data_IF_494191073389
#
_entry.id   IF_494191073389
#
_cell.length_a   1.000
_cell.length_b   1.000
_cell.length_c   1.000
_cell.angle_alpha   90.00
_cell.angle_beta   90.00
_cell.angle_gamma   90.00
#
_symmetry.space_group_name_H-M   'P 1'
#
loop_
_entity.id
_entity.type
_entity.pdbx_description
1 polymer ?
#
# COMPACT_ATOMS: atom_id res chain seq x y z
N UNK A 1 7.55 -0.53 11.76
CA UNK A 1 5.87 -0.59 11.08
C UNK A 1 5.57 1.16 11.02
N UNK A 2 5.33 1.47 9.95
CA UNK A 2 4.85 2.63 9.43
C UNK A 2 3.28 2.60 8.60
N UNK A 3 2.50 3.82 9.15
CA UNK A 3 1.16 3.58 9.00
C UNK A 3 1.25 4.82 7.48
N UNK A 4 0.74 4.25 6.49
CA UNK A 4 0.32 5.63 5.27
C UNK A 4 -1.12 5.37 4.97
N UNK A 5 -1.45 6.28 4.47
CA UNK A 5 -2.92 6.57 4.00
C UNK A 5 -3.02 6.54 2.76
N UNK A 6 -3.54 5.62 2.15
CA UNK A 6 -3.65 5.60 0.65
C UNK A 6 -5.20 5.67 0.24
N UNK A 7 -5.55 5.68 -1.23
CA UNK A 7 -6.69 5.81 -1.46
C UNK A 7 -7.16 4.82 -2.05
N UNK A 8 -8.44 3.99 -1.55
CA UNK A 8 -9.23 3.12 -2.41
C UNK A 8 -9.24 3.35 -3.95
N UNK A 9 -9.04 1.98 -4.63
CA UNK A 9 -9.06 2.01 -6.48
C UNK A 9 -10.45 2.17 -6.55
N UNK A 10 -11.18 1.61 -6.14
CA UNK A 10 -12.95 1.39 -6.16
C UNK A 10 -13.84 2.39 -6.05
N UNK A 11 -13.85 2.66 -4.55
CA UNK A 11 -14.79 3.67 -4.00
C UNK A 11 -14.17 5.17 -3.32
N UNK A 12 -12.50 5.24 -3.75
CA UNK A 12 -11.68 6.10 -3.44
C UNK A 12 -11.71 7.15 -1.89
N UNK A 13 -12.16 6.14 -1.18
CA UNK A 13 -11.84 6.21 0.49
C UNK A 13 -10.31 6.34 0.53
N UNK A 14 -9.61 6.70 1.58
CA UNK A 14 -8.59 6.99 2.54
C UNK A 14 -8.94 6.03 3.43
N UNK A 15 -7.94 4.94 3.35
CA UNK A 15 -7.89 4.59 4.53
C UNK A 15 -6.46 4.27 5.05
N UNK A 16 -5.65 3.95 6.35
CA UNK A 16 -4.66 3.51 6.45
C UNK A 16 -4.12 2.23 6.55
N UNK A 17 -2.86 1.80 6.01
CA UNK A 17 -2.50 0.24 5.96
C UNK A 17 -0.98 0.53 6.37
N UNK A 18 -0.60 -0.67 7.43
CA UNK A 18 0.29 -1.23 7.94
C UNK A 18 1.52 -1.26 7.36
N UNK A 19 2.85 -0.98 6.91
CA UNK A 19 3.77 -1.25 6.11
C UNK A 19 5.39 -1.47 6.82
N UNK A 20 5.80 -2.26 6.59
CA UNK A 20 7.14 -3.04 6.81
C UNK A 20 8.13 -2.21 6.29
N UNK A 21 8.82 -0.81 7.19
CA UNK A 21 9.88 -0.47 6.85
C UNK A 21 11.50 -0.53 7.31
N UNK A 22 11.63 -2.20 7.66
CA UNK A 22 12.91 -2.76 8.26
C UNK A 22 13.67 -2.67 7.46
N UNK A 23 13.25 -2.24 6.24
CA UNK A 23 14.82 -2.88 5.20
C UNK A 23 15.65 -1.80 5.36
N UNK A 24 16.74 -2.03 5.26
CA UNK A 24 18.10 -0.73 4.95
C UNK A 24 18.20 -0.64 3.38
N UNK A 25 17.92 -1.25 2.38
CA UNK A 25 18.04 -1.32 1.25
C UNK A 25 16.96 -0.92 0.43
N UNK A 26 17.15 -0.68 -0.56
CA UNK A 26 15.75 -0.41 -2.27
C UNK A 26 15.10 -2.07 -2.20
N UNK A 27 13.47 -1.76 -2.04
CA UNK A 27 13.13 -3.24 -2.11
C UNK A 27 11.57 -2.71 -2.70
N UNK A 28 11.27 -3.14 -3.64
CA UNK A 28 10.29 -3.31 -4.28
C UNK A 28 9.12 -4.42 -4.09
N UNK A 29 7.77 -3.94 -3.28
CA UNK A 29 6.94 -4.58 -2.81
C UNK A 29 5.82 -4.52 -3.02
N UNK A 30 4.80 -5.37 -3.27
CA UNK A 30 3.46 -5.55 -3.79
C UNK A 30 2.63 -6.50 -2.98
N UNK A 31 1.70 -6.11 -2.43
CA UNK A 31 0.81 -6.49 -1.60
C UNK A 31 -1.07 -5.96 -1.86
N UNK A 32 -1.33 -6.77 -1.60
CA UNK A 32 -3.27 -6.35 -1.32
C UNK A 32 -3.65 -6.24 0.14
N UNK A 33 -4.29 -5.42 0.02
CA UNK A 33 -5.26 -4.74 1.20
C UNK A 33 -6.66 -4.21 0.72
N UNK A 34 -7.35 -4.72 1.63
CA UNK A 34 -8.90 -4.77 1.78
C UNK A 34 -9.27 -3.29 1.74
N UNK A 35 -9.91 -2.69 1.31
CA UNK A 35 -10.63 -1.18 2.03
C UNK A 35 -11.35 -1.53 3.22
N UNK A 36 -11.55 -0.90 3.74
CA UNK A 36 -12.36 -0.99 5.41
C UNK A 36 -13.33 -0.53 4.76
N UNK A 37 -13.95 0.29 3.37
CA UNK A 37 -15.25 0.74 3.47
C UNK A 37 -16.28 -0.31 2.71
N UNK A 38 -15.19 -0.40 1.36
CA UNK A 38 -15.85 -1.63 0.14
C UNK A 38 -15.20 -3.13 0.07
N UNK A 39 -14.45 -3.02 0.70
CA UNK A 39 -13.99 -4.28 1.27
C UNK A 39 -13.44 -4.90 -0.22
N UNK A 40 -13.42 -4.31 -0.83
CA UNK A 40 -12.61 -4.37 -2.45
C UNK A 40 -11.16 -4.44 -2.30
N UNK A 41 -10.37 -5.76 -2.94
CA UNK A 41 -8.76 -5.67 -2.48
C UNK A 41 -8.44 -4.92 -3.56
N UNK A 42 -7.49 -4.00 -2.90
CA UNK A 42 -6.48 -2.94 -3.56
C UNK A 42 -4.94 -3.89 -3.66
N UNK A 43 -4.32 -3.93 -4.59
CA UNK A 43 -3.21 -4.17 -4.70
C UNK A 43 -1.91 -3.01 -4.71
N UNK A 44 -1.09 -3.15 -3.61
CA UNK A 44 -0.69 -1.95 -2.94
C UNK A 44 1.01 -1.86 -3.73
N UNK A 45 1.65 -1.31 -4.41
CA UNK A 45 2.92 -1.07 -4.97
C UNK A 45 3.83 -0.33 -4.35
N UNK A 46 4.76 -0.67 -3.86
CA UNK A 46 5.59 0.72 -2.96
C UNK A 46 7.16 0.40 -2.82
N UNK A 47 7.58 1.09 -2.66
CA UNK A 47 9.01 0.78 -2.63
C UNK A 47 9.75 1.07 -1.30
N UNK A 48 10.55 0.75 -0.54
CA UNK A 48 11.03 0.88 0.95
C UNK A 48 12.63 1.37 0.55
N UNK A 49 12.92 3.08 0.61
CA UNK A 49 14.24 2.99 0.47
C UNK A 49 14.42 3.85 1.78
N UNK A 50 15.84 2.92 2.20
CA UNK A 50 16.38 4.11 3.29
C UNK A 50 15.37 4.47 4.77
N UNK A 51 14.57 3.46 4.88
CA UNK A 51 13.49 3.80 5.93
C UNK A 51 12.45 4.40 5.60
N UNK A 52 12.12 5.07 4.48
CA UNK A 52 10.91 5.62 3.86
C UNK A 52 10.33 4.92 2.72
N UNK A 53 9.34 5.09 2.78
CA UNK A 53 7.94 4.39 1.91
C UNK A 53 7.49 5.06 0.35
N UNK A 54 7.86 5.07 -0.28
CA UNK A 54 7.35 5.66 -1.61
C UNK A 54 6.35 4.50 -2.20
N UNK A 55 4.84 5.15 -2.33
CA UNK A 55 3.81 4.76 -3.01
C UNK A 55 3.79 4.67 -4.80
N UNK A 56 4.31 3.65 -5.11
CA UNK A 56 4.07 3.76 -6.61
C UNK A 56 2.98 3.84 -7.22
N UNK A 57 2.20 2.56 -7.14
CA UNK A 57 0.90 2.40 -7.55
C UNK A 57 -0.38 2.15 -6.63
N UNK A 58 -1.49 1.92 -6.79
CA UNK A 58 -2.88 1.27 -6.18
C UNK A 58 -3.45 1.17 -7.03
N UNK A 59 -3.56 -0.42 -7.42
CA UNK A 59 -4.63 -0.53 -8.35
C UNK A 59 -5.81 -1.66 -8.29
N UNK A 60 -6.39 -2.37 -8.88
CA UNK A 60 -6.91 -3.71 -8.39
C UNK A 60 -6.73 -5.03 -8.09
N UNK A 61 -6.59 -5.48 -7.02
CA UNK A 61 -5.96 -6.43 -6.14
C UNK A 61 -6.62 -7.68 -7.06
N UNK A 62 -7.06 -8.20 -8.07
CA UNK A 62 -7.88 -9.46 -8.69
C UNK A 62 -7.04 -9.39 -9.86
N UNK A 63 -5.90 -8.22 -10.34
CA UNK A 63 -5.35 -8.57 -11.42
C UNK A 63 -4.04 -9.30 -10.95
#
# INVERSE_FOLDING_TARGET
MEYKAITCFFCFEQFEVSLDVGASFVVNISEIYDCEVCCNPNKLDYEVYDGEIKINNVGDGNE
#
